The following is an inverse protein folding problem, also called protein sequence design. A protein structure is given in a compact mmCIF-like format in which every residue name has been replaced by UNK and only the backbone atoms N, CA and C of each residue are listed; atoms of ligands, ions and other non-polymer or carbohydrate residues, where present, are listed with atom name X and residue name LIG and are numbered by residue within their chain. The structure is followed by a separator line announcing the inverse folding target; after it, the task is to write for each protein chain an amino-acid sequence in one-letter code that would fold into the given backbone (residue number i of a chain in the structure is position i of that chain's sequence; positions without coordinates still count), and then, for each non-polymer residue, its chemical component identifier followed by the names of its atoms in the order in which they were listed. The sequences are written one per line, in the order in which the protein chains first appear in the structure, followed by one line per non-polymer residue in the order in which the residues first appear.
data_IF_167309772539
#
_entry.id   IF_167309772539
#
_cell.length_a   1.000
_cell.length_b   1.000
_cell.length_c   1.000
_cell.angle_alpha   90.00
_cell.angle_beta   90.00
_cell.angle_gamma   90.00
#
_symmetry.space_group_name_H-M   'P 1'
#
loop_
_entity.id
_entity.type
_entity.pdbx_description
1 polymer ?
#
# COMPACT_ATOMS: atom_id res chain seq x y z
N UNK A 1 39.36 9.97 16.47
CA UNK A 1 37.92 11.04 16.16
C UNK A 1 37.57 10.59 14.57
N UNK A 2 37.25 9.49 14.37
CA UNK A 2 36.87 8.96 13.05
C UNK A 2 35.27 8.91 12.63
N UNK A 3 35.04 10.10 12.07
CA UNK A 3 33.20 9.98 11.72
C UNK A 3 32.84 9.18 10.57
N UNK A 4 32.30 8.39 11.65
CA UNK A 4 31.18 7.79 10.33
C UNK A 4 30.09 8.08 9.93
N UNK A 5 30.78 8.93 8.72
CA UNK A 5 29.02 9.71 7.82
C UNK A 5 28.64 8.70 7.12
N UNK A 6 28.21 7.61 7.27
CA UNK A 6 27.56 7.04 6.00
C UNK A 6 25.77 7.56 5.96
N UNK A 7 25.76 8.31 5.53
CA UNK A 7 24.49 8.94 4.79
C UNK A 7 23.16 8.44 5.07
N UNK A 8 22.43 8.98 5.62
CA UNK A 8 21.06 8.76 6.20
C UNK A 8 20.25 9.14 4.51
N UNK A 9 20.45 8.59 3.33
CA UNK A 9 19.85 8.97 2.09
C UNK A 9 19.28 7.10 1.92
N UNK A 10 18.91 6.53 2.46
CA UNK A 10 18.17 5.01 2.30
C UNK A 10 17.36 5.17 2.10
N UNK A 11 16.21 6.31 1.89
CA UNK A 11 14.74 6.68 1.54
C UNK A 11 14.94 7.46 0.51
N UNK A 12 15.44 7.31 -0.86
CA UNK A 12 14.52 7.42 -1.91
C UNK A 12 14.49 6.80 -2.96
N UNK A 13 13.87 5.68 -2.53
CA UNK A 13 12.42 4.75 -3.77
C UNK A 13 12.49 5.84 -4.44
N UNK A 14 13.08 5.86 -5.97
CA UNK A 14 13.31 6.95 -6.83
C UNK A 14 12.56 7.01 -7.40
N UNK A 15 11.33 8.07 -7.23
CA UNK A 15 10.46 8.27 -8.13
C UNK A 15 10.02 8.32 -9.84
N UNK A 16 11.53 8.44 -10.26
CA UNK A 16 12.57 8.12 -12.06
C UNK A 16 12.18 6.44 -12.14
N UNK A 17 12.51 5.39 -11.31
CA UNK A 17 12.35 4.43 -11.14
C UNK A 17 11.31 3.89 -11.09
N UNK A 18 10.22 3.79 -9.96
CA UNK A 18 8.74 3.98 -10.39
C UNK A 18 8.18 4.63 -11.54
N UNK A 19 8.53 5.44 -12.48
CA UNK A 19 7.71 5.90 -13.34
C UNK A 19 8.27 5.19 -14.30
N UNK A 20 9.39 4.53 -14.91
CA UNK A 20 10.22 3.78 -15.57
C UNK A 20 9.59 2.61 -15.48
N UNK A 21 8.96 1.91 -14.33
CA UNK A 21 8.56 1.03 -14.33
C UNK A 21 7.16 0.62 -14.66
N UNK A 22 6.40 1.93 -14.48
CA UNK A 22 5.09 2.09 -14.65
C UNK A 22 4.81 2.29 -16.15
N UNK A 23 5.61 3.14 -16.87
CA UNK A 23 5.87 3.20 -18.30
C UNK A 23 6.23 1.86 -19.29
N UNK A 24 6.78 1.20 -18.58
CA UNK A 24 7.00 -0.71 -18.95
C UNK A 24 5.80 -1.45 -19.10
N UNK A 25 4.87 -1.25 -17.86
CA UNK A 25 3.82 -2.14 -17.52
C UNK A 25 2.73 -1.50 -18.52
N UNK A 26 2.74 -0.38 -18.59
CA UNK A 26 1.76 0.71 -19.91
C UNK A 26 1.98 0.02 -21.04
N UNK A 27 3.18 0.19 -22.13
CA UNK A 27 3.56 -0.35 -23.12
C UNK A 27 3.93 -1.62 -23.47
N UNK A 28 3.24 -2.52 -22.59
CA UNK A 28 3.47 -4.10 -22.51
C UNK A 28 1.59 -4.52 -23.17
N UNK A 29 0.73 -3.41 -23.23
CA UNK A 29 -0.66 -3.20 -22.97
C UNK A 29 -0.78 -3.25 -24.86
N UNK A 30 -0.03 -2.78 -25.70
CA UNK A 30 -0.25 -2.33 -27.29
C UNK A 30 0.08 -2.81 -28.25
N UNK A 31 0.82 -4.36 -27.00
CA UNK A 31 1.67 -5.21 -28.83
C UNK A 31 0.94 -6.97 -28.92
N UNK A 32 -0.43 -7.07 -29.58
CA UNK A 32 -0.43 -8.46 -29.81
C UNK A 32 -0.17 -9.70 -30.06
N UNK A 33 -0.32 -10.80 -28.31
CA UNK A 33 -0.30 -12.35 -29.10
C UNK A 33 -1.48 -12.30 -27.93
N UNK A 34 -2.26 -13.77 -28.86
CA UNK A 34 -3.26 -14.12 -28.55
C UNK A 34 -3.44 -15.78 -27.76
N UNK A 35 -4.73 -16.28 -27.65
CA UNK A 35 -5.06 -16.90 -27.04
C UNK A 35 -5.33 -17.66 -25.61
N UNK A 36 -6.30 -17.93 -25.17
CA UNK A 36 -6.58 -17.59 -23.53
C UNK A 36 -5.99 -17.99 -22.37
N UNK A 37 -5.42 -17.37 -21.63
CA UNK A 37 -5.06 -17.58 -20.32
C UNK A 37 -5.46 -16.77 -19.28
N UNK A 38 -6.09 -17.02 -18.16
CA UNK A 38 -6.31 -16.13 -17.36
C UNK A 38 -5.41 -15.38 -16.97
N UNK A 39 -4.24 -13.96 -17.46
CA UNK A 39 -3.59 -13.71 -16.86
C UNK A 39 -3.38 -13.62 -15.09
N UNK A 40 -3.20 -14.19 -14.45
CA UNK A 40 -3.00 -15.00 -13.01
C UNK A 40 -1.43 -13.37 -12.58
N UNK A 41 -2.49 -12.35 -12.25
CA UNK A 41 -1.67 -11.15 -11.96
C UNK A 41 -0.44 -11.61 -10.88
N UNK A 42 0.31 -11.32 -10.82
CA UNK A 42 1.51 -11.58 -9.93
C UNK A 42 1.25 -11.15 -8.39
N UNK A 43 1.58 -11.76 -7.33
CA UNK A 43 1.06 -11.89 -5.62
C UNK A 43 0.77 -10.18 -5.46
N UNK A 44 1.87 -9.60 -5.84
CA UNK A 44 1.80 -8.14 -5.63
C UNK A 44 1.07 -7.66 -6.26
N UNK A 45 0.98 -7.42 -7.56
CA UNK A 45 -0.31 -6.77 -8.16
C UNK A 45 -1.57 -6.98 -7.62
N UNK A 46 -2.05 -8.08 -7.58
CA UNK A 46 -2.97 -8.96 -6.98
C UNK A 46 -3.47 -7.75 -5.38
N UNK A 47 -1.78 -7.72 -4.56
CA UNK A 47 -2.20 -7.29 -3.29
C UNK A 47 -2.70 -5.69 -3.34
N UNK A 48 -1.96 -5.40 -4.20
CA UNK A 48 -2.01 -3.73 -4.66
C UNK A 48 -3.94 -3.43 -4.97
N UNK A 49 -3.99 -4.47 -6.08
CA UNK A 49 -5.52 -4.35 -6.70
C UNK A 49 -6.37 -4.46 -5.41
N UNK A 50 -6.07 -5.41 -4.66
CA UNK A 50 -7.35 -5.53 -3.62
C UNK A 50 -7.40 -4.00 -2.05
N UNK A 51 -5.49 -3.53 -1.89
CA UNK A 51 -6.02 -3.14 -1.09
C UNK A 51 -6.56 -1.79 -1.68
N UNK A 52 -6.23 -1.42 -2.89
CA UNK A 52 -7.00 -0.13 -3.43
C UNK A 52 -8.74 -0.37 -3.47
N UNK A 53 -8.78 -0.76 -4.16
CA UNK A 53 -10.19 -1.81 -4.55
C UNK A 53 -11.48 -1.53 -3.21
N UNK A 54 -10.67 -1.80 -2.20
CA UNK A 54 -11.38 -2.07 -0.88
C UNK A 54 -10.77 -1.06 0.17
N UNK A 55 -9.98 -0.09 -0.62
CA UNK A 55 -9.33 1.39 -0.12
C UNK A 55 -8.70 1.37 1.63
N UNK A 56 -8.23 -0.01 1.87
CA UNK A 56 -7.97 -0.45 2.69
C UNK A 56 -6.94 0.08 3.86
N UNK A 57 -6.11 0.97 3.04
CA UNK A 57 -5.06 1.87 4.06
C UNK A 57 -5.94 3.34 4.83
N UNK A 58 -7.39 3.99 3.63
CA UNK A 58 -7.52 5.05 3.97
C UNK A 58 -8.30 4.95 5.58
N UNK A 59 -9.03 2.93 5.29
CA UNK A 59 -9.69 2.83 6.51
C UNK A 59 -8.77 2.74 7.51
N UNK A 60 -7.42 2.25 7.69
CA UNK A 60 -6.64 1.89 8.55
C UNK A 60 -5.96 3.11 9.03
N UNK A 61 -5.69 4.33 8.36
CA UNK A 61 -5.34 5.18 8.70
C UNK A 61 -6.33 6.40 9.50
N UNK A 62 -7.39 6.35 8.88
CA UNK A 62 -8.92 6.79 9.90
C UNK A 62 -8.64 6.00 11.55
N UNK A 63 -8.68 4.78 11.39
CA UNK A 63 -8.68 4.18 12.47
C UNK A 63 -7.41 4.70 13.49
N UNK A 64 -6.43 4.65 13.02
CA UNK A 64 -5.05 5.03 13.71
C UNK A 64 -5.06 5.92 14.09
N UNK A 65 -5.67 7.64 13.30
CA UNK A 65 -5.67 8.63 13.86
C UNK A 65 -6.97 8.57 14.90
N UNK A 66 -7.72 8.43 14.85
CA UNK A 66 -8.84 8.26 16.11
C UNK A 66 -7.80 7.17 17.44
N UNK A 67 -7.01 6.47 17.68
CA UNK A 67 -6.73 5.99 18.26
C UNK A 67 -5.65 6.60 18.98
N UNK A 68 -4.51 7.65 18.15
CA UNK A 68 -3.40 8.31 18.51
C UNK A 68 -4.41 9.87 18.84
N UNK A 69 -5.52 10.46 18.40
CA UNK A 69 -5.79 11.17 18.99
C UNK A 69 -6.81 11.19 20.51
N UNK A 70 -7.71 9.74 20.27
CA UNK A 70 -8.34 9.37 21.49
C UNK A 70 -7.35 9.00 22.74
N UNK A 71 -6.16 8.24 22.28
CA UNK A 71 -5.16 7.57 23.18
C UNK A 71 -6.22 6.70 24.14
N UNK A 72 -7.12 6.08 24.28
CA UNK A 72 -7.68 5.10 25.27
C UNK A 72 -6.70 4.02 26.09
N UNK A 73 -7.25 4.00 27.20
CA UNK A 73 -6.38 3.06 27.99
C UNK A 73 -6.24 1.33 27.23
N UNK A 74 -7.30 1.41 26.29
CA UNK A 74 -6.96 0.05 25.94
C UNK A 74 -6.88 0.51 24.07
N UNK A 75 -5.90 0.74 23.66
CA UNK A 75 -5.68 0.66 22.11
C UNK A 75 -6.14 -0.09 20.92
N UNK A 76 -6.26 -1.45 21.63
CA UNK A 76 -6.53 -2.79 20.68
C UNK A 76 -7.63 -2.88 20.63
N UNK A 77 -8.59 -2.99 21.80
CA UNK A 77 -10.11 -2.75 22.43
C UNK A 77 -10.64 -1.85 21.68
N UNK A 78 -9.99 -0.55 21.48
CA UNK A 78 -10.25 0.77 20.81
C UNK A 78 -10.29 0.02 19.06
N UNK A 79 -9.93 -0.52 18.64
CA UNK A 79 -9.35 -0.22 17.12
C UNK A 79 -10.54 -1.31 16.78
N UNK A 80 -10.38 -2.48 17.73
CA UNK A 80 -11.69 -3.48 17.04
C UNK A 80 -13.11 -3.18 16.97
N UNK A 81 -12.82 -2.50 17.70
CA UNK A 81 -14.69 -1.63 17.97
C UNK A 81 -14.67 -0.64 16.52
N UNK A 82 -13.73 0.11 16.53
CA UNK A 82 -13.75 0.68 14.98
C UNK A 82 -14.14 0.13 13.95
N UNK A 83 -13.18 -0.99 13.96
CA UNK A 83 -13.23 -2.15 12.63
C UNK A 83 -14.80 -2.38 12.61
N UNK A 84 -14.99 -3.11 13.86
CA UNK A 84 -16.64 -3.57 13.87
C UNK A 84 -17.73 -2.14 13.36
N UNK A 85 -17.63 -1.14 13.89
CA UNK A 85 -18.65 -0.18 13.35
C UNK A 85 -18.44 0.40 12.01
N UNK A 86 -17.76 -0.01 11.10
CA UNK A 86 -17.41 0.02 9.62
C UNK A 86 -17.74 -1.15 9.24
N UNK A 87 -18.34 -2.47 9.87
CA UNK A 87 -18.79 -3.42 9.01
C UNK A 87 -20.25 -2.60 9.17
N UNK A 88 -20.92 -2.37 9.90
CA UNK A 88 -22.32 -1.97 10.13
C UNK A 88 -23.01 -1.30 9.80
N UNK A 89 -22.07 0.17 9.14
CA UNK A 89 -22.31 1.35 8.33
C UNK A 89 -22.58 0.35 6.41
#
# INVERSE_FOLDING_TARGET
MDQLGVDKSSNIFNRRQLEASLKIAMNTREGKQGIGTSQELDPFTKAVNYLEKHEILNHMETIAAKVCFNKPADPIEFMLKEILALRNN
#
